data_IF_231436125614
#
_entry.id   IF_231436125614
#
_cell.length_a   1.000
_cell.length_b   1.000
_cell.length_c   1.000
_cell.angle_alpha   90.00
_cell.angle_beta   90.00
_cell.angle_gamma   90.00
#
_symmetry.space_group_name_H-M   'P 1'
#
loop_
_entity.id
_entity.type
_entity.pdbx_description
1 polymer ?
#
# COMPACT_ATOMS: atom_id res chain seq x y z
N UNK A 1 -21.15 25.69 6.81
CA UNK A 1 -19.89 25.43 5.78
C UNK A 1 -18.82 25.25 7.06
N UNK A 2 -18.58 24.16 7.69
CA UNK A 2 -17.27 23.65 8.15
C UNK A 2 -16.99 22.45 7.54
N UNK A 3 -16.13 22.16 6.72
CA UNK A 3 -15.21 20.65 6.31
C UNK A 3 -14.09 20.89 7.34
N UNK A 4 -14.10 20.02 8.13
CA UNK A 4 -12.45 19.90 8.80
C UNK A 4 -12.06 18.81 7.98
N UNK A 5 -10.89 19.92 6.77
CA UNK A 5 -9.67 18.70 6.39
C UNK A 5 -9.11 18.29 7.21
N UNK A 6 -9.37 16.85 6.84
CA UNK A 6 -8.49 15.74 8.00
C UNK A 6 -7.28 15.94 7.21
N UNK A 7 -5.99 16.69 7.61
CA UNK A 7 -4.53 16.65 7.09
C UNK A 7 -4.68 15.25 6.67
N UNK A 8 -4.64 14.87 5.53
CA UNK A 8 -3.67 13.58 5.59
C UNK A 8 -1.94 13.93 5.52
N UNK A 9 -1.39 13.76 6.38
CA UNK A 9 -0.08 13.89 6.26
C UNK A 9 0.80 13.25 4.80
N UNK A 10 1.17 14.31 4.41
CA UNK A 10 1.66 13.92 2.93
C UNK A 10 3.28 12.75 3.11
N UNK A 11 2.57 11.71 3.49
CA UNK A 11 3.13 10.54 3.46
C UNK A 11 4.02 9.79 2.40
N UNK A 12 4.16 10.35 1.45
CA UNK A 12 4.24 10.28 0.04
C UNK A 12 6.21 10.54 0.13
N UNK A 13 6.41 11.89 0.77
CA UNK A 13 7.77 12.49 1.02
C UNK A 13 8.10 11.92 2.15
N UNK A 14 7.45 10.66 3.26
CA UNK A 14 8.01 10.38 4.59
C UNK A 14 9.46 9.36 4.32
N UNK A 15 10.27 9.64 5.10
CA UNK A 15 11.37 8.65 5.14
C UNK A 15 10.51 6.77 4.89
N UNK A 16 11.40 6.04 4.69
CA UNK A 16 10.58 4.69 4.25
C UNK A 16 10.67 4.25 5.56
N UNK A 17 11.70 4.63 6.10
CA UNK A 17 11.36 3.89 7.99
C UNK A 17 10.34 4.38 8.44
N UNK A 18 9.43 4.84 8.19
CA UNK A 18 8.32 5.30 8.22
C UNK A 18 7.39 4.02 8.20
N UNK A 19 7.15 2.94 7.26
CA UNK A 19 6.86 1.98 6.92
C UNK A 19 7.38 1.14 8.14
N UNK A 20 8.18 0.71 8.52
CA UNK A 20 8.44 -0.18 9.86
C UNK A 20 8.14 0.57 10.97
N UNK A 21 7.69 1.48 11.01
CA UNK A 21 6.76 2.35 12.05
C UNK A 21 5.34 1.74 11.83
N UNK A 22 4.64 1.46 10.97
CA UNK A 22 3.32 1.48 10.93
C UNK A 22 3.27 -0.38 10.76
N UNK A 23 3.98 -0.65 10.11
CA UNK A 23 4.26 -2.68 9.86
C UNK A 23 4.57 -3.29 11.32
N UNK A 24 4.85 -2.40 12.09
CA UNK A 24 5.15 -2.88 13.59
C UNK A 24 4.01 -3.05 14.24
N UNK A 25 2.39 -2.77 13.79
CA UNK A 25 1.37 -3.56 14.25
C UNK A 25 1.24 -4.85 14.26
N UNK A 26 2.07 -5.53 12.92
CA UNK A 26 1.53 -6.63 12.38
C UNK A 26 2.97 -7.73 13.20
N UNK A 27 3.72 -7.44 13.56
CA UNK A 27 4.95 -7.96 14.32
C UNK A 27 4.74 -9.00 15.18
N UNK A 28 3.35 -9.23 15.51
CA UNK A 28 3.06 -10.09 17.04
C UNK A 28 1.84 -10.79 16.46
N UNK A 29 1.86 -10.88 15.01
CA UNK A 29 0.23 -11.83 14.93
C UNK A 29 1.35 -12.66 13.78
N UNK A 30 1.24 -13.89 14.84
CA UNK A 30 1.83 -15.26 14.03
C UNK A 30 0.14 -16.12 13.15
N UNK A 31 0.31 -16.11 11.89
CA UNK A 31 -0.96 -16.73 10.90
C UNK A 31 -1.50 -15.70 10.39
N UNK A 32 -3.29 -16.18 10.02
CA UNK A 32 -3.82 -15.09 9.03
C UNK A 32 -4.04 -13.71 9.63
N UNK A 33 -3.79 -12.90 9.32
CA UNK A 33 -3.97 -11.59 9.96
C UNK A 33 -5.65 -11.32 9.76
N UNK A 34 -6.06 -11.21 11.17
CA UNK A 34 -7.28 -10.33 11.11
C UNK A 34 -7.11 -8.60 11.17
N UNK A 35 -8.06 -8.70 9.73
CA UNK A 35 -8.47 -6.99 9.37
C UNK A 35 -9.70 -6.42 9.90
N UNK A 36 -9.14 -5.61 10.60
CA UNK A 36 -10.63 -5.13 11.63
C UNK A 36 -11.07 -3.75 11.22
N UNK A 37 -9.99 -3.03 11.12
CA UNK A 37 -10.60 -1.56 10.30
C UNK A 37 -9.12 -1.34 9.17
N UNK A 38 -9.12 0.20 8.67
CA UNK A 38 -8.62 0.31 7.60
C UNK A 38 -7.19 0.91 8.05
N UNK A 39 -6.91 0.88 9.85
CA UNK A 39 -5.50 0.75 9.97
C UNK A 39 -4.90 -0.17 9.95
N UNK A 40 -5.49 -1.21 10.50
CA UNK A 40 -4.94 -2.84 9.76
C UNK A 40 -4.56 -3.31 8.75
N UNK A 41 -5.24 -2.51 7.57
CA UNK A 41 -5.19 -2.67 6.10
C UNK A 41 -4.08 -2.11 5.51
N UNK A 42 -3.62 -0.49 6.61
CA UNK A 42 -2.54 0.15 5.68
C UNK A 42 -1.59 -0.19 6.48
N UNK A 43 -1.45 -1.15 7.51
CA UNK A 43 0.05 -1.96 8.28
C UNK A 43 0.25 -3.03 7.68
N UNK A 44 -0.74 -3.81 7.13
CA UNK A 44 -0.79 -4.92 6.36
C UNK A 44 0.08 -4.35 4.92
N UNK A 45 -0.56 -3.08 4.75
CA UNK A 45 0.81 -2.96 3.18
C UNK A 45 1.92 -2.37 3.62
N UNK A 46 1.93 -1.63 4.41
CA UNK A 46 3.23 -1.17 5.24
C UNK A 46 4.28 -2.38 5.48
N UNK A 47 3.60 -3.71 6.07
CA UNK A 47 4.78 -4.95 5.92
C UNK A 47 5.13 -5.03 5.13
N UNK A 48 4.20 -5.24 4.32
CA UNK A 48 4.57 -5.86 2.81
C UNK A 48 6.09 -5.13 2.23
N UNK A 49 5.18 -3.41 1.79
CA UNK A 49 6.78 -2.55 1.36
C UNK A 49 7.82 -2.65 2.31
N UNK A 50 7.64 -2.65 3.47
CA UNK A 50 9.12 -2.75 4.51
C UNK A 50 9.65 -3.94 3.87
N UNK A 51 9.05 -5.33 3.84
CA UNK A 51 10.31 -5.95 3.49
C UNK A 51 10.76 -6.36 2.27
N UNK A 52 9.88 -5.68 1.36
CA UNK A 52 10.58 -5.29 0.09
C UNK A 52 11.71 -4.41 -0.42
N UNK A 53 11.63 -3.32 0.47
CA UNK A 53 12.46 -2.24 0.72
C UNK A 53 13.85 -2.76 1.49
N UNK A 54 13.38 -3.84 2.51
CA UNK A 54 14.71 -4.62 3.15
C UNK A 54 15.58 -5.37 2.13
N UNK A 55 14.92 -5.91 0.88
CA UNK A 55 15.10 -7.14 0.46
C UNK A 55 15.79 -6.02 -0.88
N UNK A 56 14.92 -5.11 -1.24
CA UNK A 56 15.94 -3.97 -2.69
C UNK A 56 16.83 -3.40 -1.93
N UNK A 57 17.16 -3.13 -0.60
CA UNK A 57 18.05 -2.24 -0.15
C UNK A 57 17.93 -0.98 0.20
N UNK A 58 16.17 -0.23 0.01
CA UNK A 58 15.59 0.86 -0.01
C UNK A 58 15.10 1.00 1.48
N UNK A 59 15.63 0.44 2.19
CA UNK A 59 15.31 0.26 3.80
C UNK A 59 16.73 1.46 4.97
N UNK A 60 16.82 2.17 3.90
CA UNK A 60 18.10 3.08 4.23
C UNK A 60 17.81 4.33 4.95
N UNK A 61 18.55 5.13 5.60
CA UNK A 61 17.89 6.41 5.77
C UNK A 61 18.15 7.10 4.55
N UNK A 62 17.16 7.97 3.86
CA UNK A 62 17.40 8.88 2.73
C UNK A 62 15.70 8.92 1.97
N UNK A 63 15.83 7.46 1.42
CA UNK A 63 15.19 6.71 0.35
C UNK A 63 13.45 7.67 1.31
N UNK A 64 12.17 7.70 0.36
CA UNK A 64 11.33 8.27 0.49
C UNK A 64 10.16 6.85 0.36
N UNK A 65 9.60 7.06 1.12
CA UNK A 65 7.84 6.01 0.93
C UNK A 65 7.51 6.10 -0.53
N UNK A 66 7.79 7.34 -1.42
CA UNK A 66 7.42 7.16 -2.48
C UNK A 66 8.29 6.19 -3.40
N UNK A 67 9.61 6.41 -2.93
CA UNK A 67 10.31 5.64 -4.07
C UNK A 67 9.99 4.39 -4.04
N UNK A 68 9.88 3.59 -2.87
CA UNK A 68 9.78 2.27 -2.42
C UNK A 68 8.30 1.78 -3.24
N UNK A 69 7.38 2.91 -3.50
CA UNK A 69 6.15 2.64 -3.97
C UNK A 69 6.29 2.39 -5.31
N UNK A 70 6.75 3.16 -5.82
CA UNK A 70 6.89 2.95 -6.98
C UNK A 70 7.76 2.00 -7.77
N UNK A 71 9.04 1.62 -6.61
CA UNK A 71 10.01 0.31 -7.57
C UNK A 71 8.85 -0.83 -7.26
N UNK A 72 8.32 -1.13 -6.34
CA UNK A 72 7.34 -2.25 -5.87
C UNK A 72 6.40 -2.27 -7.03
N UNK A 73 5.52 -0.71 -7.23
CA UNK A 73 4.59 -0.70 -8.56
C UNK A 73 5.31 -1.59 -9.99
N UNK A 74 6.39 -1.11 -10.28
CA UNK A 74 7.41 -1.02 -11.42
C UNK A 74 7.50 -2.87 -11.42
N UNK A 75 7.81 -3.29 -10.00
CA UNK A 75 8.52 -4.86 -9.94
C UNK A 75 6.73 -5.85 -10.04
N UNK A 76 5.74 -5.09 -9.96
CA UNK A 76 4.80 -5.66 -10.03
C UNK A 76 3.87 -5.21 -11.20
N UNK A 77 4.19 -4.59 -12.35
CA UNK A 77 4.21 -4.32 -13.38
C UNK A 77 4.93 -5.42 -14.28
N UNK A 78 6.38 -5.85 -13.73
CA UNK A 78 6.76 -6.77 -14.48
C UNK A 78 6.68 -8.32 -14.40
N UNK A 79 5.87 -8.61 -13.14
CA UNK A 79 5.42 -9.78 -12.62
C UNK A 79 3.81 -9.86 -13.67
N UNK A 80 2.74 -8.66 -13.60
CA UNK A 80 1.78 -8.86 -14.58
C UNK A 80 2.28 -8.73 -15.98
N UNK A 81 3.45 -8.70 -16.59
CA UNK A 81 3.80 -9.12 -17.78
C UNK A 81 4.29 -10.57 -17.86
N UNK A 82 4.86 -10.83 -16.81
CA UNK A 82 5.08 -12.25 -16.69
C UNK A 82 4.12 -13.36 -16.52
N UNK A 83 3.15 -12.94 -15.61
CA UNK A 83 1.77 -13.68 -15.96
C UNK A 83 0.67 -13.38 -16.76
N UNK A 84 0.81 -12.43 -17.88
CA UNK A 84 -0.38 -12.50 -19.04
C UNK A 84 -1.23 -11.38 -18.42
N UNK A 85 -1.25 -10.70 -17.33
CA UNK A 85 -2.36 -9.92 -17.02
C UNK A 85 -2.41 -8.61 -18.36
N UNK A 86 -0.25 -8.78 -18.66
CA UNK A 86 -0.18 -7.45 -19.57
C UNK A 86 0.39 -7.98 -20.66
N UNK A 87 -0.10 -7.95 -21.77
CA UNK A 87 0.45 -8.16 -23.32
C UNK A 87 0.34 -7.28 -24.19
N UNK A 88 0.84 -7.50 -25.04
CA UNK A 88 1.37 -6.43 -26.47
C UNK A 88 -0.40 -5.89 -26.77
N UNK A 89 -1.29 -6.54 -26.74
CA UNK A 89 -2.58 -6.81 -26.48
C UNK A 89 -3.86 -6.32 -26.10
N UNK A 90 -3.01 -6.38 -24.48
CA UNK A 90 -4.14 -6.51 -23.50
C UNK A 90 -3.25 -5.39 -22.29
N UNK A 91 -4.09 -4.51 -21.87
CA UNK A 91 -3.58 -4.29 -20.42
C UNK A 91 -4.29 -4.82 -19.60
N UNK A 92 -4.51 -5.48 -18.78
CA UNK A 92 -5.84 -5.58 -17.62
C UNK A 92 -5.41 -5.13 -16.44
N UNK A 93 -4.12 -4.62 -15.70
CA UNK A 93 -3.67 -4.14 -14.79
C UNK A 93 -4.34 -2.22 -14.21
N UNK A 94 -4.54 -1.54 -15.77
CA UNK A 94 -5.56 -0.62 -15.14
C UNK A 94 -6.99 -0.84 -14.65
N UNK A 95 -7.32 -1.83 -15.15
CA UNK A 95 -8.93 -2.10 -14.72
C UNK A 95 -8.52 -2.73 -13.27
N UNK A 96 -7.64 -3.94 -12.95
CA UNK A 96 -7.81 -3.93 -11.39
C UNK A 96 -7.52 -3.19 -10.56
N UNK A 97 -6.55 -1.88 -11.21
CA UNK A 97 -6.37 -0.70 -10.09
C UNK A 97 -7.99 0.00 -10.11
N UNK A 98 -8.65 0.19 -11.20
CA UNK A 98 -10.02 1.10 -10.72
C UNK A 98 -11.13 0.15 -9.95
N UNK A 99 -10.53 -1.31 -10.03
CA UNK A 99 -11.80 -2.26 -9.22
C UNK A 99 -11.15 -2.38 -7.68
N UNK A 100 -9.70 -2.06 -6.72
CA UNK A 100 -9.05 -1.50 -6.36
C UNK A 100 -9.28 -0.41 -5.17
N UNK A 101 -9.43 0.45 -6.48
CA UNK A 101 -10.31 1.76 -6.03
C UNK A 101 -11.25 1.70 -5.57
N UNK A 102 -12.49 0.92 -6.48
CA UNK A 102 -13.74 1.07 -5.91
C UNK A 102 -13.87 -0.01 -4.52
N UNK A 103 -13.10 -0.55 -4.13
CA UNK A 103 -13.46 -1.40 -3.10
C UNK A 103 -12.80 -0.83 -1.80
N UNK A 104 -11.58 0.11 -2.01
CA UNK A 104 -11.16 0.94 -0.58
C UNK A 104 -12.50 2.20 -0.56
N UNK A 105 -12.85 2.50 -1.70
CA UNK A 105 -13.98 3.54 -1.46
C UNK A 105 -14.64 2.96 -0.61
N UNK A 106 -15.57 2.02 -1.12
CA UNK A 106 -16.57 1.41 0.10
C UNK A 106 -16.66 1.05 0.86
N UNK A 107 -15.34 0.25 1.65
CA UNK A 107 -14.73 0.59 3.16
C UNK A 107 -14.89 1.38 3.78
N UNK A 108 -14.36 2.36 3.27
CA UNK A 108 -14.77 3.65 3.90
C UNK A 108 -15.76 4.28 4.23
N UNK A 109 -16.87 3.96 2.98
CA UNK A 109 -17.93 4.37 3.43
C UNK A 109 -19.28 3.77 4.33
N UNK A 110 -18.40 2.72 4.67
CA UNK A 110 -19.00 1.72 5.95
C UNK A 110 -18.81 1.83 7.26
N UNK A 111 -17.50 2.47 7.17
CA UNK A 111 -16.85 3.05 8.73
C UNK A 111 -17.59 4.19 8.91
N UNK A 112 -18.33 5.27 8.24
CA UNK A 112 -18.90 6.14 8.92
C UNK A 112 -20.38 5.94 9.13
N UNK A 113 -20.71 5.54 8.95
CA UNK A 113 -22.14 4.94 9.74
C UNK A 113 -22.47 4.16 11.27
N UNK A 114 -21.36 4.73 11.87
CA UNK A 114 -21.50 4.03 13.50
C UNK A 114 -21.32 5.19 14.82
#
# INVERSE_FOLDING_TARGET
MNTEKMHYANFIDAPSRELSAIAGRMNDQVGIVHISDNNDRAALAADALWRFAERTGLSQDGESVETVLVDFMADMFHLCRQTGLITPEQNLFTGIMASAEMHAEMDEADSDDE
#
